data_IF_309306059578
#
_entry.id   IF_309306059578
#
_cell.length_a   1.000
_cell.length_b   1.000
_cell.length_c   1.000
_cell.angle_alpha   90.00
_cell.angle_beta   90.00
_cell.angle_gamma   90.00
#
_symmetry.space_group_name_H-M   'P 1'
#
loop_
_entity.id
_entity.type
_entity.pdbx_description
1 polymer ?
#
# COMPACT_ATOMS: atom_id res chain seq x y z
N UNK A 1 -10.33 -25.34 4.51
CA UNK A 1 -10.21 -25.96 3.02
C UNK A 1 -10.07 -25.00 1.76
N UNK A 2 -8.57 -24.77 1.64
CA UNK A 2 -8.63 -23.96 -0.05
C UNK A 2 -9.86 -23.91 -0.68
N UNK A 3 -10.14 -22.72 -1.16
CA UNK A 3 -10.95 -23.45 -2.82
C UNK A 3 -10.33 -23.51 -4.10
N UNK A 4 -11.01 -23.87 -5.27
CA UNK A 4 -10.30 -24.32 -6.48
C UNK A 4 -10.05 -23.26 -6.64
N UNK A 5 -10.77 -21.96 -6.51
CA UNK A 5 -10.09 -21.01 -7.08
C UNK A 5 -8.72 -20.22 -6.13
N UNK A 6 -8.80 -20.34 -4.99
CA UNK A 6 -7.29 -20.09 -4.35
C UNK A 6 -6.23 -20.76 -4.41
N UNK A 7 -6.59 -22.00 -4.96
CA UNK A 7 -5.10 -23.35 -5.31
C UNK A 7 -5.16 -22.46 -6.85
N UNK A 8 -6.01 -22.16 -7.84
CA UNK A 8 -5.66 -21.49 -8.80
C UNK A 8 -4.80 -20.12 -8.74
N UNK A 9 -5.16 -19.46 -7.74
CA UNK A 9 -4.63 -17.52 -7.32
C UNK A 9 -3.03 -18.36 -7.07
N UNK A 10 -2.88 -19.34 -5.89
CA UNK A 10 -1.98 -19.28 -5.48
C UNK A 10 -0.60 -19.62 -6.74
N UNK A 11 -1.42 -21.16 -7.36
CA UNK A 11 -0.57 -21.63 -8.50
C UNK A 11 0.09 -20.61 -8.98
N UNK A 12 -1.00 -19.46 -9.48
CA UNK A 12 -0.46 -18.39 -10.17
C UNK A 12 0.42 -17.16 -9.92
N UNK A 13 0.42 -17.05 -8.35
CA UNK A 13 1.37 -16.43 -7.85
C UNK A 13 2.83 -16.95 -7.98
N UNK A 14 2.58 -17.85 -7.82
CA UNK A 14 4.11 -19.21 -7.64
C UNK A 14 4.66 -18.62 -8.55
N UNK A 15 3.74 -19.07 -10.33
CA UNK A 15 4.55 -18.87 -11.59
C UNK A 15 4.92 -17.74 -11.89
N UNK A 16 4.11 -16.54 -11.82
CA UNK A 16 4.65 -15.11 -11.39
C UNK A 16 6.01 -15.07 -11.00
N UNK A 17 6.74 -15.48 -9.75
CA UNK A 17 7.40 -15.19 -8.79
C UNK A 17 8.92 -15.89 -9.83
N UNK A 18 8.38 -17.16 -10.63
CA UNK A 18 9.34 -17.83 -11.48
C UNK A 18 9.92 -17.23 -12.47
N UNK A 19 8.35 -16.83 -13.18
CA UNK A 19 8.56 -16.63 -15.21
C UNK A 19 7.97 -15.40 -14.96
N UNK A 20 8.82 -14.34 -16.12
CA UNK A 20 7.52 -12.98 -16.57
C UNK A 20 6.47 -13.19 -17.12
N UNK A 21 5.24 -12.49 -16.58
CA UNK A 21 4.09 -12.65 -16.67
C UNK A 21 3.61 -13.06 -18.45
N UNK A 22 3.88 -12.72 -19.29
CA UNK A 22 4.42 -12.81 -20.57
C UNK A 22 4.39 -14.71 -20.91
N UNK A 23 5.45 -15.24 -20.07
CA UNK A 23 5.33 -16.46 -20.52
C UNK A 23 4.59 -17.50 -19.61
N UNK A 24 3.66 -17.26 -18.21
CA UNK A 24 3.31 -17.90 -17.54
C UNK A 24 1.64 -18.35 -18.43
N UNK A 25 1.57 -19.68 -18.76
CA UNK A 25 0.21 -20.26 -19.55
C UNK A 25 -0.70 -20.33 -18.65
N UNK A 26 -1.75 -20.35 -19.26
CA UNK A 26 -3.02 -20.67 -18.30
C UNK A 26 -2.93 -22.06 -17.93
N UNK A 27 -2.42 -23.08 -18.92
CA UNK A 27 -2.73 -24.56 -18.66
C UNK A 27 -1.64 -24.93 -17.72
N UNK A 28 -0.40 -24.54 -17.17
CA UNK A 28 0.01 -24.55 -16.82
C UNK A 28 0.07 -24.07 -15.15
N UNK A 29 -0.74 -23.28 -14.81
CA UNK A 29 -1.70 -22.81 -14.14
C UNK A 29 -2.55 -23.86 -12.86
N UNK A 30 -3.61 -23.97 -14.46
CA UNK A 30 -4.45 -25.03 -13.85
C UNK A 30 -3.89 -26.21 -13.39
N UNK A 31 -2.76 -27.15 -14.65
CA UNK A 31 -2.17 -28.18 -14.10
C UNK A 31 -1.69 -28.52 -12.43
N UNK A 32 -0.78 -27.02 -12.23
CA UNK A 32 0.00 -26.73 -10.96
C UNK A 32 -1.51 -26.90 -9.76
N UNK A 33 -2.32 -26.65 -10.09
CA UNK A 33 -3.57 -26.09 -8.99
C UNK A 33 -4.40 -27.44 -8.88
N UNK A 34 -3.74 -28.57 -9.75
CA UNK A 34 -4.65 -30.03 -9.43
C UNK A 34 -6.08 -29.62 -10.26
N UNK A 35 -6.56 -28.98 -11.42
CA UNK A 35 -7.66 -28.68 -11.71
C UNK A 35 -8.09 -28.55 -13.44
N UNK A 36 -8.85 -28.67 -14.08
CA UNK A 36 -9.23 -28.88 -15.49
C UNK A 36 -8.77 -27.42 -15.89
N UNK A 37 -8.23 -27.18 -17.06
CA UNK A 37 -8.47 -25.84 -17.87
C UNK A 37 -9.84 -25.36 -17.85
N UNK A 38 -10.68 -26.03 -18.10
CA UNK A 38 -12.32 -25.51 -18.16
C UNK A 38 -12.36 -24.90 -16.77
N UNK A 39 -12.42 -25.44 -15.22
CA UNK A 39 -12.40 -24.73 -14.31
C UNK A 39 -11.84 -23.45 -14.40
N UNK A 40 -10.48 -23.83 -14.88
CA UNK A 40 -9.57 -21.91 -14.70
C UNK A 40 -10.24 -21.16 -15.49
N UNK A 41 -10.63 -21.50 -16.71
CA UNK A 41 -11.47 -20.56 -17.86
C UNK A 41 -13.10 -20.18 -17.26
N UNK A 42 -13.51 -21.29 -16.56
CA UNK A 42 -14.69 -20.90 -15.93
C UNK A 42 -14.82 -20.17 -14.27
N UNK A 43 -13.69 -20.03 -13.72
CA UNK A 43 -13.12 -19.08 -12.80
C UNK A 43 -12.82 -17.97 -13.13
N UNK A 44 -11.93 -17.78 -13.89
CA UNK A 44 -11.17 -16.24 -14.19
C UNK A 44 -11.64 -16.13 -15.54
N UNK A 45 -12.66 -16.43 -16.64
CA UNK A 45 -12.42 -16.29 -18.24
C UNK A 45 -11.36 -16.00 -18.81
N UNK A 46 -10.82 -15.25 -18.75
CA UNK A 46 -8.95 -14.87 -19.94
C UNK A 46 -7.82 -15.19 -18.53
N UNK A 47 -6.58 -14.53 -19.09
CA UNK A 47 -5.33 -14.45 -18.64
C UNK A 47 -5.60 -13.05 -18.63
N UNK A 48 -6.16 -12.20 -18.54
CA UNK A 48 -6.22 -10.50 -17.87
C UNK A 48 -7.24 -10.70 -17.03
N UNK A 49 -8.51 -11.69 -16.83
CA UNK A 49 -9.20 -11.76 -15.78
C UNK A 49 -8.39 -12.06 -14.80
N UNK A 50 -7.55 -13.78 -14.36
CA UNK A 50 -6.76 -13.91 -14.08
C UNK A 50 -5.87 -13.18 -13.41
N UNK A 51 -5.04 -11.86 -14.23
CA UNK A 51 -4.74 -10.86 -13.47
C UNK A 51 -5.01 -9.87 -12.69
N UNK A 52 -6.26 -9.60 -13.80
CA UNK A 52 -6.92 -8.73 -12.23
C UNK A 52 -7.56 -9.31 -10.98
N UNK A 53 -7.51 -10.70 -10.84
CA UNK A 53 -8.35 -11.78 -9.64
C UNK A 53 -7.30 -11.34 -8.43
N UNK A 54 -5.44 -12.02 -9.32
CA UNK A 54 -4.53 -11.80 -8.39
C UNK A 54 -4.17 -10.16 -7.78
N UNK A 55 -4.48 -9.03 -8.58
CA UNK A 55 -4.47 -7.57 -8.16
C UNK A 55 -5.52 -8.03 -7.28
N UNK A 56 -6.60 -8.31 -6.97
CA UNK A 56 -7.61 -7.81 -5.94
C UNK A 56 -7.40 -8.68 -5.10
N UNK A 57 -6.86 -10.24 -5.50
CA UNK A 57 -6.53 -11.09 -3.72
C UNK A 57 -5.45 -9.74 -2.87
N UNK A 58 -4.45 -9.47 -3.89
CA UNK A 58 -3.20 -9.20 -3.16
C UNK A 58 -3.57 -7.76 -2.66
N UNK A 59 -4.40 -6.94 -3.01
CA UNK A 59 -5.39 -5.53 -2.28
C UNK A 59 -6.20 -6.17 -1.16
N UNK A 60 -6.66 -7.50 -1.29
CA UNK A 60 -7.75 -8.14 -0.32
C UNK A 60 -6.75 -8.15 1.02
N UNK A 61 -5.67 -9.01 0.34
CA UNK A 61 -5.08 -9.49 1.65
C UNK A 61 -3.98 -8.69 2.25
N UNK A 62 -3.77 -7.43 1.66
CA UNK A 62 -2.74 -5.97 2.18
C UNK A 62 -4.21 -5.16 3.05
N UNK A 63 -4.94 -5.28 2.71
CA UNK A 63 -6.11 -4.37 3.96
C UNK A 63 -6.46 -5.37 5.16
N UNK A 64 -6.72 -6.85 4.50
CA UNK A 64 -6.67 -7.87 6.03
C UNK A 64 -5.78 -7.50 7.24
N UNK A 65 -4.26 -7.70 6.00
CA UNK A 65 -3.06 -7.63 6.75
C UNK A 65 -2.74 -5.73 8.21
N UNK A 66 -3.79 -5.33 7.52
CA UNK A 66 -3.78 -3.41 7.82
C UNK A 66 -4.23 -4.05 9.08
N UNK A 67 -5.51 -4.36 9.26
CA UNK A 67 -6.78 -5.15 10.00
C UNK A 67 -6.21 -5.64 11.13
N UNK A 68 -5.63 -6.50 11.08
CA UNK A 68 -4.06 -7.50 11.54
C UNK A 68 -3.45 -6.50 12.50
N UNK A 69 -2.65 -5.87 12.11
CA UNK A 69 -2.13 -4.99 12.70
C UNK A 69 -2.09 -4.42 13.89
N UNK A 70 -3.27 -3.80 13.60
CA UNK A 70 -4.15 -2.76 14.70
C UNK A 70 -5.00 -3.59 15.55
N UNK A 71 -5.44 -4.93 15.41
CA UNK A 71 -6.03 -5.53 16.28
C UNK A 71 -4.75 -5.93 17.34
N UNK A 72 -3.51 -5.73 17.67
CA UNK A 72 -2.94 -5.26 18.80
C UNK A 72 -3.28 -4.33 19.24
N UNK A 73 -3.23 -4.09 20.53
CA UNK A 73 -3.47 -2.79 21.37
C UNK A 73 -2.14 -2.50 21.76
N UNK A 74 -2.31 -0.89 20.91
CA UNK A 74 -0.80 -0.42 21.40
C UNK A 74 -1.46 1.59 21.40
N UNK A 75 -0.72 2.27 21.85
CA UNK A 75 -1.03 3.91 21.76
C UNK A 75 -1.21 3.94 20.59
N UNK A 76 -2.15 5.25 19.96
CA UNK A 76 -2.35 6.08 18.53
C UNK A 76 -0.89 6.09 17.95
N UNK A 77 -0.44 6.62 18.47
CA UNK A 77 1.05 7.16 17.20
C UNK A 77 1.92 5.53 17.48
N UNK A 78 1.69 4.48 18.07
CA UNK A 78 1.98 3.32 17.68
C UNK A 78 1.81 2.48 16.77
N UNK A 79 0.47 2.64 16.75
CA UNK A 79 -0.63 1.93 16.00
C UNK A 79 0.01 2.39 14.21
N UNK A 80 -0.06 3.48 14.24
CA UNK A 80 0.15 4.17 12.86
C UNK A 80 1.64 3.80 12.10
N UNK A 81 2.24 3.95 13.16
CA UNK A 81 3.83 3.33 13.11
C UNK A 81 4.08 2.13 12.68
N UNK A 82 3.35 1.36 13.38
CA UNK A 82 3.41 -0.05 13.36
C UNK A 82 2.73 -0.78 12.00
N UNK A 83 1.78 -0.13 11.51
CA UNK A 83 0.96 -0.09 10.27
C UNK A 83 1.85 -0.11 8.72
N UNK A 84 2.63 1.24 8.71
CA UNK A 84 3.70 2.06 7.96
C UNK A 84 5.19 0.78 7.68
N UNK A 85 5.51 0.88 8.89
CA UNK A 85 6.99 -0.38 9.06
C UNK A 85 5.99 -1.81 8.55
N UNK A 86 4.95 -2.33 8.81
CA UNK A 86 4.37 -3.92 8.14
C UNK A 86 4.32 -3.22 6.72
N UNK A 87 3.35 -2.18 6.27
CA UNK A 87 3.19 -1.71 4.98
C UNK A 87 4.97 -1.73 4.26
N UNK A 88 5.47 -1.00 4.35
CA UNK A 88 6.99 -1.39 4.02
C UNK A 88 7.59 -2.44 4.00
N UNK A 89 7.69 -3.71 4.76
CA UNK A 89 7.96 -4.89 5.06
C UNK A 89 7.62 -5.66 4.27
N UNK A 90 5.99 -5.68 3.69
CA UNK A 90 5.35 -6.90 2.67
C UNK A 90 5.49 -5.89 1.55
N UNK A 91 5.21 -4.70 1.03
CA UNK A 91 5.94 -4.27 -0.12
C UNK A 91 7.32 -4.83 -0.89
N UNK A 92 7.96 -4.41 0.63
CA UNK A 92 9.08 -5.59 -0.22
C UNK A 92 9.41 -6.58 -0.19
N UNK A 93 8.79 -7.35 0.63
CA UNK A 93 8.66 -8.87 0.38
C UNK A 93 7.75 -9.06 -0.76
N UNK A 94 6.85 -8.72 -1.64
CA UNK A 94 5.86 -8.82 -2.13
C UNK A 94 5.78 -8.44 -3.25
N UNK A 95 6.56 -8.86 -4.70
CA UNK A 95 6.45 -7.62 -5.90
C UNK A 95 5.03 -7.47 -6.39
N UNK A 96 3.97 -8.42 -6.72
CA UNK A 96 2.77 -8.17 -6.78
C UNK A 96 2.29 -6.67 -5.86
N UNK A 97 2.17 -6.54 -4.67
CA UNK A 97 1.62 -5.65 -3.36
C UNK A 97 2.29 -4.28 -3.93
N UNK A 98 3.60 -4.60 -4.21
CA UNK A 98 4.41 -3.16 -4.26
C UNK A 98 3.80 -2.24 -5.85
N UNK A 99 3.66 -3.05 -6.59
CA UNK A 99 3.37 -2.58 -8.11
C UNK A 99 1.62 -2.17 -7.84
N UNK A 100 1.09 -2.70 -6.81
CA UNK A 100 -0.20 -2.35 -6.52
C UNK A 100 -0.54 -0.81 -5.64
N UNK A 101 0.43 -0.71 -4.90
CA UNK A 101 0.46 0.40 -3.76
C UNK A 101 1.97 1.85 -4.88
N UNK A 102 2.03 1.38 -5.77
CA UNK A 102 2.75 2.22 -6.71
C UNK A 102 2.33 2.70 -7.70
N UNK A 103 1.75 1.95 -8.30
CA UNK A 103 1.21 1.75 -9.55
C UNK A 103 2.22 1.12 -10.81
N UNK A 104 3.45 0.88 -10.44
CA UNK A 104 4.75 0.82 -11.01
C UNK A 104 4.69 -0.57 -11.19
N UNK A 105 4.35 -1.25 -12.55
CA UNK A 105 4.00 -2.07 -13.14
C UNK A 105 5.23 -2.94 -13.69
N UNK A 106 5.99 -3.79 -13.38
CA UNK A 106 7.28 -4.18 -14.51
C UNK A 106 6.55 -5.03 -15.23
N UNK A 107 7.61 -5.37 -16.43
CA UNK A 107 7.07 -6.24 -17.31
C UNK A 107 6.92 -7.73 -16.96
N UNK A 108 7.86 -8.53 -15.64
CA UNK A 108 7.65 -9.23 -15.18
C UNK A 108 5.74 -9.46 -14.82
N UNK A 109 5.41 -8.52 -14.24
CA UNK A 109 4.23 -8.66 -13.31
C UNK A 109 2.56 -8.43 -14.50
N UNK A 110 1.93 -9.18 -14.16
CA UNK A 110 0.59 -8.92 -14.92
C UNK A 110 0.04 -7.79 -14.36
N UNK A 111 0.16 -6.36 -14.94
CA UNK A 111 -0.69 -5.30 -15.08
C UNK A 111 -2.04 -5.56 -15.66
N UNK A 112 -2.97 -5.29 -14.44
CA UNK A 112 -4.07 -5.79 -14.59
C UNK A 112 -4.88 -4.78 -15.31
N UNK A 113 -5.41 -5.06 -16.93
CA UNK A 113 -5.96 -3.89 -17.52
C UNK A 113 -7.25 -4.24 -16.97
N UNK A 114 -7.95 -2.91 -16.88
CA UNK A 114 -9.69 -2.88 -16.83
C UNK A 114 -10.06 -3.37 -17.68
N UNK A 115 -11.34 -4.06 -17.53
CA UNK A 115 -12.46 -4.77 -18.06
C UNK A 115 -12.89 -3.83 -19.46
N UNK A 116 -13.68 -4.19 -20.73
CA UNK A 116 -13.50 -2.73 -21.31
C UNK A 116 -14.66 -2.30 -21.17
N UNK A 117 -15.02 -1.04 -21.28
CA UNK A 117 -16.31 -0.54 -21.03
C UNK A 117 -17.23 -0.95 -22.09
N UNK A 118 -18.67 -1.04 -21.21
CA UNK A 118 -19.81 -1.60 -22.15
C UNK A 118 -19.70 -3.15 -22.37
N UNK A 119 -18.84 -3.62 -21.43
CA UNK A 119 -18.27 -5.40 -21.53
C UNK A 119 -19.96 -5.93 -21.12
N UNK A 120 -20.51 -6.72 -21.51
CA UNK A 120 -21.12 -7.46 -20.44
C UNK A 120 -21.09 -8.24 -19.23
N UNK A 121 -21.83 -7.38 -18.15
CA UNK A 121 -21.39 -8.13 -16.56
C UNK A 121 -21.01 -9.76 -16.81
N UNK A 122 -20.11 -10.44 -16.40
CA UNK A 122 -20.04 -11.54 -16.15
C UNK A 122 -21.45 -12.15 -15.29
N UNK A 123 -21.77 -13.68 -15.55
CA UNK A 123 -22.75 -14.27 -15.02
C UNK A 123 -22.13 -14.63 -13.05
N UNK A 124 -20.60 -15.18 -13.58
CA UNK A 124 -19.91 -15.67 -11.99
C UNK A 124 -19.88 -14.33 -11.48
N UNK A 125 -20.13 -13.82 -9.78
CA UNK A 125 -19.72 -13.23 -8.97
C UNK A 125 -18.30 -12.78 -8.98
N UNK A 126 -17.26 -14.23 -8.99
CA UNK A 126 -15.86 -13.59 -8.85
C UNK A 126 -15.18 -13.07 -9.95
N UNK A 127 -15.92 -13.33 -11.09
CA UNK A 127 -15.19 -12.78 -12.64
C UNK A 127 -15.87 -11.22 -12.01
N UNK A 128 -16.71 -10.60 -12.02
CA UNK A 128 -17.45 -9.70 -11.68
C UNK A 128 -16.42 -8.64 -10.85
N UNK A 129 -16.28 -9.05 -9.74
CA UNK A 129 -15.57 -8.48 -8.26
C UNK A 129 -13.92 -8.26 -9.23
N UNK A 130 -13.56 -8.65 -9.85
CA UNK A 130 -12.03 -8.98 -10.95
C UNK A 130 -12.56 -7.68 -11.64
N UNK A 131 -13.19 -8.00 -12.66
CA UNK A 131 -13.96 -7.04 -13.60
C UNK A 131 -14.29 -5.49 -13.26
N UNK A 132 -14.60 -5.49 -12.23
CA UNK A 132 -15.11 -4.09 -11.84
C UNK A 132 -13.86 -3.38 -11.61
N UNK A 133 -12.62 -3.68 -11.57
CA UNK A 133 -11.14 -2.98 -11.59
C UNK A 133 -10.44 -3.41 -10.27
N UNK A 134 -9.25 -3.33 -10.48
CA UNK A 134 -8.49 -3.11 -9.34
C UNK A 134 -8.32 -1.55 -8.78
N UNK A 135 -8.11 -1.63 -6.95
CA UNK A 135 -7.81 -0.69 -6.86
C UNK A 135 -7.46 0.55 -7.11
N UNK A 136 -6.87 2.21 -7.45
CA UNK A 136 -5.84 2.52 -7.76
C UNK A 136 -5.04 2.35 -6.26
N UNK A 137 -3.73 2.50 -6.79
CA UNK A 137 -2.77 3.17 -5.40
C UNK A 137 -3.44 4.33 -4.65
N UNK A 138 -4.00 4.81 -5.03
CA UNK A 138 -4.54 6.58 -3.95
C UNK A 138 -6.00 6.00 -3.13
N UNK A 139 -6.56 4.73 -4.02
CA UNK A 139 -7.82 4.15 -3.58
C UNK A 139 -7.51 3.05 -2.34
N UNK A 140 -6.42 2.23 -2.61
CA UNK A 140 -6.11 1.24 -1.90
C UNK A 140 -5.35 2.10 -0.32
N UNK A 141 -4.70 2.93 -0.84
CA UNK A 141 -3.80 4.29 0.52
C UNK A 141 -5.06 4.49 1.04
N UNK A 142 -6.11 5.09 0.51
CA UNK A 142 -7.31 5.43 1.11
C UNK A 142 -7.90 5.32 2.32
N UNK A 143 -8.09 3.40 1.57
CA UNK A 143 -8.91 2.26 2.35
C UNK A 143 -7.91 1.95 3.33
N UNK A 144 -6.48 2.00 3.78
CA UNK A 144 -6.13 1.40 4.33
C UNK A 144 -5.93 2.25 5.72
N UNK A 145 -5.58 3.94 5.09
CA UNK A 145 -6.00 5.08 6.14
C UNK A 145 -6.91 5.07 6.58
N UNK A 146 -7.97 4.93 5.80
CA UNK A 146 -9.60 4.93 7.06
C UNK A 146 -9.74 3.86 7.90
N UNK A 147 -8.98 2.87 7.64
CA UNK A 147 -9.14 1.97 8.69
C UNK A 147 -8.33 2.09 9.76
N UNK A 148 -6.90 2.71 9.77
CA UNK A 148 -6.30 3.55 10.81
C UNK A 148 -6.85 4.09 11.82
N UNK A 149 -7.43 5.65 10.37
CA UNK A 149 -8.01 6.13 11.20
C UNK A 149 -9.15 5.97 11.74
N UNK A 150 -9.85 5.39 11.73
CA UNK A 150 -10.92 4.65 12.47
C UNK A 150 -10.78 3.85 13.52
N UNK A 151 -9.41 3.00 13.45
CA UNK A 151 -9.05 2.50 14.80
C UNK A 151 -8.49 3.24 15.69
N UNK A 152 -7.82 4.27 15.12
CA UNK A 152 -7.37 5.53 16.83
C UNK A 152 -8.75 6.11 16.83
N UNK A 153 -9.63 6.34 16.40
CA UNK A 153 -10.60 7.37 17.00
C UNK A 153 -11.25 6.18 18.21
N UNK A 154 -11.57 4.51 17.68
CA UNK A 154 -12.21 3.95 18.73
C UNK A 154 -11.07 3.78 19.72
N UNK A 155 -9.24 4.06 19.59
CA UNK A 155 -8.62 3.50 20.99
C UNK A 155 -8.53 4.71 21.47
N UNK A 156 -9.39 6.22 21.27
CA UNK A 156 -9.92 6.62 22.88
C UNK A 156 -8.06 7.62 22.74
N UNK A 157 -8.33 8.46 23.79
CA UNK A 157 -7.52 9.52 24.05
C UNK A 157 -7.13 10.85 22.89
N UNK A 158 -7.58 11.90 22.89
CA UNK A 158 -7.45 13.08 22.42
C UNK A 158 -7.72 12.95 21.06
N UNK A 159 -7.74 12.03 19.93
CA UNK A 159 -7.66 11.72 18.59
C UNK A 159 -9.48 11.60 18.22
N UNK A 160 -10.01 11.06 19.36
CA UNK A 160 -11.44 11.26 19.38
C UNK A 160 -12.33 12.69 19.04
N UNK A 161 -11.61 13.51 19.36
CA UNK A 161 -12.24 14.89 19.35
C UNK A 161 -11.85 15.33 18.05
N UNK A 162 -10.77 14.73 17.63
CA UNK A 162 -10.24 15.53 15.82
C UNK A 162 -10.11 14.54 14.85
N UNK A 163 -11.26 13.69 14.47
CA UNK A 163 -10.88 13.06 13.35
C UNK A 163 -10.28 13.28 11.97
N UNK A 164 -10.56 14.48 11.94
CA UNK A 164 -9.95 15.32 10.80
C UNK A 164 -8.25 15.32 10.97
N UNK A 165 -7.71 15.79 12.23
CA UNK A 165 -6.42 15.58 12.36
C UNK A 165 -5.77 13.84 12.28
N UNK A 166 -6.75 12.85 12.87
CA UNK A 166 -6.33 11.64 12.88
C UNK A 166 -6.20 11.24 11.14
N UNK A 167 -7.20 11.87 10.35
CA UNK A 167 -6.72 11.08 9.05
C UNK A 167 -5.93 12.50 7.99
N UNK A 168 -5.89 13.16 8.53
CA UNK A 168 -4.29 13.94 8.54
C UNK A 168 -3.36 13.33 8.37
N UNK A 169 -2.88 12.86 9.71
CA UNK A 169 -1.89 12.10 10.37
C UNK A 169 -1.67 11.01 9.85
N UNK A 170 -2.28 10.41 9.55
CA UNK A 170 -2.15 8.66 9.09
C UNK A 170 -2.23 8.97 7.64
N UNK A 171 -2.89 9.57 6.88
CA UNK A 171 -2.58 10.05 5.35
C UNK A 171 -0.89 10.53 5.18
N UNK A 172 -0.75 11.33 5.86
CA UNK A 172 1.50 11.23 6.20
C UNK A 172 1.75 10.26 6.36
N UNK A 173 1.67 9.96 6.92
CA UNK A 173 2.27 8.44 7.61
C UNK A 173 2.67 7.73 6.20
N UNK A 174 1.28 7.03 6.34
CA UNK A 174 1.60 6.34 4.71
C UNK A 174 1.88 5.96 3.68
N UNK A 175 2.19 7.84 2.94
CA UNK A 175 2.21 8.82 2.28
C UNK A 175 4.16 8.35 2.27
N UNK A 176 4.58 8.65 3.35
CA UNK A 176 5.90 8.62 4.05
C UNK A 176 6.68 7.26 3.52
N UNK A 177 5.70 6.29 4.15
CA UNK A 177 5.44 4.74 3.77
C UNK A 177 5.84 4.29 2.68
N UNK A 178 4.73 4.91 1.55
CA UNK A 178 5.07 4.93 0.05
C UNK A 178 6.12 5.59 -0.48
N UNK A 179 6.62 6.06 0.07
CA UNK A 179 8.25 7.32 -0.67
C UNK A 179 9.08 5.98 -0.27
N UNK A 180 8.79 5.83 0.89
CA UNK A 180 10.06 4.49 1.22
C UNK A 180 10.02 3.60 0.00
N UNK A 181 8.60 3.04 0.02
CA UNK A 181 9.11 1.86 -0.99
C UNK A 181 9.84 1.98 -2.12
N UNK A 182 9.21 3.52 -2.99
CA UNK A 182 9.62 3.92 -4.47
C UNK A 182 11.25 4.18 -3.78
N UNK A 183 11.85 5.08 -3.05
CA UNK A 183 12.97 5.84 -2.71
C UNK A 183 13.35 4.49 -1.71
N UNK A 184 13.49 3.44 -1.31
CA UNK A 184 14.25 3.05 0.59
C UNK A 184 15.27 3.59 0.49
N UNK A 185 15.60 4.10 1.64
CA UNK A 185 17.02 4.60 2.04
C UNK A 185 18.26 3.79 1.66
N UNK A 186 19.46 4.11 1.54
CA UNK A 186 20.22 3.17 1.57
C UNK A 186 20.57 2.99 3.04
N UNK A 187 20.29 1.95 3.90
CA UNK A 187 20.43 1.15 4.95
C UNK A 187 21.81 1.99 5.12
N UNK A 188 22.25 3.09 6.23
CA UNK A 188 23.77 3.16 6.51
C UNK A 188 23.51 2.12 7.66
N UNK A 189 24.41 0.79 7.15
CA UNK A 189 25.13 -0.50 7.33
C UNK A 189 25.98 0.41 8.65
N UNK A 190 24.95 -0.12 10.17
CA UNK A 190 25.72 0.51 11.34
C UNK A 190 27.44 -0.05 11.48
N UNK A 191 27.95 1.26 10.86
CA UNK A 191 29.44 1.03 10.55
C UNK A 191 30.52 1.78 9.51
N UNK A 192 28.91 2.56 8.33
CA UNK A 192 30.06 2.80 7.70
C UNK A 192 29.19 4.61 7.30
N UNK A 193 29.83 5.58 7.77
CA UNK A 193 29.67 7.08 7.85
C UNK A 193 31.05 7.38 6.78
N UNK A 194 30.93 7.36 5.34
CA UNK A 194 32.21 8.23 4.97
C UNK A 194 32.56 9.12 4.86
N UNK A 195 33.46 9.62 5.98
CA UNK A 195 33.89 10.40 6.12
C UNK A 195 34.63 10.99 4.54
N UNK A 196 33.82 11.93 4.26
CA UNK A 196 34.36 12.64 3.13
C UNK A 196 33.34 14.64 3.40
N UNK A 197 34.39 15.31 4.07
CA UNK A 197 33.36 16.49 4.00
C UNK A 197 33.49 17.32 2.58
N UNK A 198 33.67 17.01 1.57
CA UNK A 198 34.31 17.51 -0.01
C UNK A 198 32.47 17.40 -0.38
N UNK A 199 31.88 16.45 -0.22
CA UNK A 199 30.49 16.54 -0.87
C UNK A 199 29.23 17.72 -0.59
N UNK A 200 29.82 18.54 0.46
CA UNK A 200 28.99 19.61 0.57
C UNK A 200 28.73 20.84 0.42
N UNK A 201 29.95 21.09 -0.20
CA UNK A 201 30.28 22.34 -1.70
C UNK A 201 29.67 21.80 -2.98
N UNK A 202 29.20 20.69 -3.70
CA UNK A 202 28.87 20.52 -4.72
C UNK A 202 27.36 20.57 -5.08
N UNK A 203 26.21 20.99 -3.72
CA UNK A 203 25.28 21.22 -3.90
C UNK A 203 24.80 22.70 -3.28
N UNK A 204 25.77 23.73 -3.64
CA UNK A 204 25.43 25.20 -3.69
C UNK A 204 23.49 25.28 -4.62
N UNK A 205 22.84 25.89 -4.01
CA UNK A 205 21.51 25.66 -4.53
C UNK A 205 21.18 26.82 -5.15
N UNK A 206 20.58 26.22 -6.59
CA UNK A 206 20.91 27.89 -7.67
C UNK A 206 19.54 28.53 -6.96
N UNK A 207 19.61 29.67 -7.44
CA UNK A 207 18.92 30.59 -6.27
C UNK A 207 17.43 30.63 -7.41
N UNK A 208 17.23 30.27 -8.47
CA UNK A 208 15.57 29.22 -8.58
C UNK A 208 15.01 28.11 -7.79
N UNK A 209 15.50 28.06 -6.57
CA UNK A 209 15.50 27.17 -5.16
C UNK A 209 15.09 28.21 -4.36
N UNK A 210 15.11 29.31 -4.46
CA UNK A 210 14.74 30.24 -3.18
C UNK A 210 13.09 30.32 -3.35
N UNK A 211 12.73 29.90 -2.12
CA UNK A 211 10.92 28.80 -2.78
C UNK A 211 10.35 29.26 -2.13
N UNK A 212 9.33 29.45 -2.86
CA UNK A 212 7.55 29.53 -2.45
C UNK A 212 7.44 29.24 -0.99
N UNK A 213 8.33 29.84 -0.17
CA UNK A 213 8.06 28.46 1.71
C UNK A 213 7.45 29.23 2.46
N UNK A 214 7.02 30.56 2.67
CA UNK A 214 6.09 30.91 3.66
C UNK A 214 5.09 30.07 3.85
N UNK A 215 4.71 29.02 2.93
CA UNK A 215 3.23 28.23 2.89
C UNK A 215 3.58 26.41 3.91
N UNK A 216 4.71 26.42 3.03
CA UNK A 216 4.95 24.77 3.09
C UNK A 216 5.66 24.77 4.85
N UNK A 217 6.40 25.82 4.85
CA UNK A 217 7.02 25.92 6.32
C UNK A 217 6.12 26.66 7.58
N UNK A 218 4.95 27.13 7.24
CA UNK A 218 3.48 27.73 8.29
C UNK A 218 3.03 26.18 8.55
N UNK A 219 2.52 25.48 7.11
CA UNK A 219 1.46 24.56 7.75
C UNK A 219 2.17 23.80 8.53
N UNK A 220 3.32 23.20 8.01
CA UNK A 220 4.14 22.29 9.59
C UNK A 220 4.53 22.52 10.52
N UNK A 221 4.86 24.30 10.74
CA UNK A 221 4.94 24.79 12.11
C UNK A 221 3.69 25.29 13.00
N UNK A 222 2.69 25.28 12.14
CA UNK A 222 1.28 25.36 12.82
C UNK A 222 0.96 24.18 13.34
N UNK A 223 0.93 22.90 12.85
CA UNK A 223 0.69 21.76 12.93
C UNK A 223 1.55 21.22 13.92
N UNK A 224 2.37 21.72 14.51
CA UNK A 224 3.59 21.79 15.75
C UNK A 224 2.80 21.88 16.58
N UNK A 225 3.20 23.51 16.55
CA UNK A 225 3.44 24.71 18.16
C UNK A 225 1.72 24.57 18.85
N UNK A 226 0.33 23.89 18.46
CA UNK A 226 -0.59 24.13 19.62
C UNK A 226 -0.30 23.14 20.75
N UNK A 227 0.98 22.88 21.33
CA UNK A 227 0.68 22.33 22.94
C UNK A 227 1.67 22.63 23.64
N UNK A 228 2.24 23.92 23.76
CA UNK A 228 2.75 24.60 25.01
C UNK A 228 2.39 25.65 25.88
N UNK A 229 1.03 26.04 25.60
CA UNK A 229 0.64 26.53 27.14
C UNK A 229 -0.29 26.01 27.22
N UNK A 230 -0.49 25.76 28.47
CA UNK A 230 -1.10 25.38 29.80
C UNK A 230 -0.58 26.36 30.58
N UNK A 231 -1.99 27.12 31.52
CA UNK A 231 -1.63 28.09 32.58
C UNK A 231 -2.77 27.20 33.51
N UNK A 232 -1.29 26.98 34.28
CA UNK A 232 -0.97 26.59 35.95
C UNK A 232 -1.90 28.14 36.78
N UNK A 233 -3.11 27.19 37.50
CA UNK A 233 -3.34 27.97 38.88
C UNK A 233 -2.76 29.67 39.02
N UNK A 234 -3.61 30.58 39.05
CA UNK A 234 -3.32 31.13 40.58
C UNK A 234 -4.55 32.03 40.48
N UNK A 235 -5.15 31.90 41.61
CA UNK A 235 -6.02 32.39 42.82
C UNK A 235 -5.15 33.15 43.76
N UNK A 236 -5.66 34.27 44.05
CA UNK A 236 -6.61 34.80 45.07
C UNK A 236 -7.47 35.54 44.74
#
# INVERSE_FOLDING_TARGET
MPTARDALLDAALTAVALLPWSAVRMVDVASAAGVSRQTLYNEFGSKEGLARALARREADVFLRGVERVLARPAPPERNVAAVAEWTVAEAGARPLLRALLTGCWGERLPAPRPARAGARASAVPAQRRADAGVPSPTDLLGQARDRVATALVAGGGGWGENAERALRCCEVVMRLALSYVVAPGTTVAAGAVPANAAARDQWAEPESWRPITPTITSVIETIFKVDTMSPRKTMP
#
